data_IF_088677354330
#
_entry.id   IF_088677354330
#
_cell.length_a   1.000
_cell.length_b   1.000
_cell.length_c   1.000
_cell.angle_alpha   90.00
_cell.angle_beta   90.00
_cell.angle_gamma   90.00
#
_symmetry.space_group_name_H-M   'P 1'
#
loop_
_entity.id
_entity.type
_entity.pdbx_description
1 polymer ?
#
# COMPACT_ATOMS: atom_id res chain seq x y z
N UNK A 1 -0.25 -5.37 -6.09
CA UNK A 1 1.27 -4.58 -5.04
C UNK A 1 1.53 -5.45 -3.83
N UNK A 2 3.04 -5.20 -3.60
CA UNK A 2 3.44 -5.64 -2.55
C UNK A 2 4.19 -4.09 -1.84
N UNK A 3 3.81 -4.02 -0.28
CA UNK A 3 4.67 -3.32 0.20
C UNK A 3 5.61 -3.61 1.48
N UNK A 4 6.25 -2.81 1.68
CA UNK A 4 7.05 -3.14 2.99
C UNK A 4 7.23 -2.30 3.88
N UNK A 5 6.59 -2.87 5.23
CA UNK A 5 6.66 -1.84 6.13
C UNK A 5 8.10 -1.85 7.43
N UNK A 6 8.55 -0.81 7.49
CA UNK A 6 9.65 -0.67 8.71
C UNK A 6 9.58 0.28 9.98
N UNK A 7 9.59 -0.31 10.93
CA UNK A 7 10.00 0.26 12.30
C UNK A 7 10.95 1.15 12.36
N UNK A 8 11.22 1.99 13.10
CA UNK A 8 12.75 2.35 13.25
C UNK A 8 12.75 2.28 14.63
N UNK A 9 13.94 2.79 15.58
CA UNK A 9 14.20 2.47 17.00
C UNK A 9 13.32 3.23 17.83
N UNK A 10 13.02 4.86 17.18
CA UNK A 10 12.32 5.81 17.53
C UNK A 10 10.72 6.05 17.28
N UNK A 11 10.36 5.09 16.70
CA UNK A 11 9.28 4.97 16.20
C UNK A 11 8.32 5.09 14.87
N UNK A 12 9.60 5.57 13.84
CA UNK A 12 8.85 6.04 13.09
C UNK A 12 8.57 5.03 11.30
N UNK A 13 7.52 4.87 10.76
CA UNK A 13 7.25 4.03 9.94
C UNK A 13 8.07 4.42 8.64
N UNK A 14 8.61 3.59 8.45
CA UNK A 14 8.89 3.84 6.55
C UNK A 14 8.37 2.91 5.66
N UNK A 15 7.81 3.05 4.53
CA UNK A 15 7.07 2.63 3.77
C UNK A 15 8.14 2.25 2.47
N UNK A 16 8.33 0.92 1.63
CA UNK A 16 8.71 0.57 0.59
C UNK A 16 7.82 -0.45 -0.16
N UNK A 17 7.82 -0.08 -1.32
CA UNK A 17 7.20 -0.65 -2.94
C UNK A 17 7.70 -1.16 -3.58
N UNK A 18 7.36 -2.64 -4.04
CA UNK A 18 7.83 -3.59 -4.72
C UNK A 18 7.26 -3.04 -6.42
N UNK A 19 8.43 -3.32 -7.06
CA UNK A 19 8.48 -2.86 -8.77
C UNK A 19 8.85 -3.47 -9.51
N UNK A 20 8.38 -4.60 -10.09
CA UNK A 20 8.86 -5.54 -11.02
C UNK A 20 9.60 -6.88 -10.08
N UNK A 21 11.12 -6.94 -10.28
CA UNK A 21 12.18 -7.15 -9.03
C UNK A 21 12.78 -6.36 -8.13
N UNK A 22 12.63 -5.20 -8.04
CA UNK A 22 13.30 -4.56 -7.24
C UNK A 22 11.96 -3.69 -6.16
N UNK A 23 12.70 -3.54 -5.19
CA UNK A 23 12.10 -2.58 -3.83
C UNK A 23 12.56 -1.03 -3.87
N UNK A 24 11.96 -0.10 -4.06
CA UNK A 24 11.78 0.72 -3.91
C UNK A 24 11.25 1.64 -2.68
N UNK A 25 11.82 3.13 -2.53
CA UNK A 25 10.95 3.85 -1.75
C UNK A 25 8.87 4.17 -1.92
N UNK A 26 8.34 4.41 -1.64
CA UNK A 26 7.12 3.91 -1.29
C UNK A 26 6.84 5.44 -2.61
N UNK A 27 5.94 5.27 -3.25
CA UNK A 27 6.02 6.21 -4.53
C UNK A 27 4.30 6.15 -4.89
N UNK A 28 3.48 6.92 -4.67
CA UNK A 28 1.93 7.06 -4.99
C UNK A 28 1.47 6.51 -6.44
N UNK A 29 2.36 7.73 -7.40
CA UNK A 29 2.22 7.31 -8.75
C UNK A 29 2.00 5.69 -8.72
N UNK A 30 3.15 4.61 -8.15
CA UNK A 30 3.69 3.58 -8.85
C UNK A 30 2.63 2.54 -7.79
N UNK A 31 1.71 3.08 -6.64
CA UNK A 31 1.19 2.68 -5.89
C UNK A 31 -0.21 2.09 -6.86
N UNK A 32 -0.72 3.62 -7.60
CA UNK A 32 -2.06 3.80 -8.40
C UNK A 32 -1.61 3.13 -9.66
N UNK A 33 -0.95 2.84 -10.33
CA UNK A 33 -0.79 2.30 -11.45
C UNK A 33 -0.69 0.49 -10.74
N UNK A 34 -0.24 0.00 -9.92
CA UNK A 34 -0.32 -1.23 -9.92
C UNK A 34 -1.45 -1.52 -9.06
N UNK A 35 -2.29 -0.63 -8.49
CA UNK A 35 -3.39 -0.97 -8.13
C UNK A 35 -4.70 -0.71 -9.51
N UNK A 36 -4.51 0.04 -10.04
CA UNK A 36 -5.16 -0.32 -11.71
C UNK A 36 -5.08 -1.77 -12.32
N UNK A 37 -3.59 -1.98 -12.37
CA UNK A 37 -3.49 -3.10 -13.27
C UNK A 37 -3.91 -4.37 -12.35
N UNK A 38 -4.24 -4.32 -11.10
CA UNK A 38 -4.58 -5.47 -10.08
C UNK A 38 -4.68 -4.72 -8.70
N UNK A 39 -6.00 -4.63 -8.24
CA UNK A 39 -6.47 -4.12 -6.83
C UNK A 39 -6.08 -5.15 -6.15
N UNK A 40 -5.00 -5.61 -5.90
CA UNK A 40 -4.55 -6.78 -4.66
C UNK A 40 -3.07 -5.75 -3.47
N UNK A 41 -3.38 -5.95 -2.66
CA UNK A 41 -2.44 -5.09 -1.45
C UNK A 41 -1.85 -6.60 -0.48
N UNK A 42 -0.30 -6.74 -1.15
CA UNK A 42 0.31 -7.67 0.02
C UNK A 42 1.21 -7.07 0.89
N UNK A 43 1.26 -6.84 2.25
CA UNK A 43 1.91 -6.29 3.34
C UNK A 43 3.04 -7.50 3.86
N UNK A 44 4.23 -6.92 3.48
CA UNK A 44 5.04 -7.44 5.10
C UNK A 44 4.99 -6.01 5.79
N UNK A 45 5.07 -6.58 6.92
CA UNK A 45 4.66 -5.96 8.21
C UNK A 45 6.08 -5.55 9.18
N UNK A 46 7.06 -5.97 8.69
CA UNK A 46 8.35 -6.28 9.27
C UNK A 46 8.19 -6.29 11.18
N UNK A 47 8.48 -5.56 11.84
CA UNK A 47 7.98 -4.94 13.05
C UNK A 47 7.11 -3.98 13.63
N UNK A 48 6.07 -4.11 12.75
CA UNK A 48 5.43 -2.89 13.18
C UNK A 48 4.30 -3.88 14.12
N UNK A 49 3.89 -3.07 15.34
CA UNK A 49 3.11 -3.57 16.01
C UNK A 49 0.96 -4.01 15.61
N UNK A 50 0.89 -4.62 16.29
CA UNK A 50 -0.42 -5.18 15.68
C UNK A 50 -1.58 -4.38 15.55
N UNK A 51 -1.98 -3.38 16.54
CA UNK A 51 -2.88 -1.71 16.66
C UNK A 51 -2.32 -1.15 15.14
N UNK A 52 -1.10 -0.83 15.29
CA UNK A 52 -0.54 -0.07 13.37
C UNK A 52 -0.94 -0.61 13.01
N UNK A 53 -0.32 -2.18 13.16
CA UNK A 53 -0.86 -2.95 11.27
C UNK A 53 -2.30 -2.67 10.97
N UNK A 54 -3.35 -2.74 12.31
CA UNK A 54 -4.99 -2.73 11.74
C UNK A 54 -5.09 -1.16 10.81
N UNK A 55 -4.11 -0.50 11.87
CA UNK A 55 -4.41 1.03 11.22
C UNK A 55 -4.18 1.32 9.78
N UNK A 56 -2.97 0.45 9.16
CA UNK A 56 -2.54 0.62 7.84
C UNK A 56 -3.37 -0.28 6.99
N UNK A 57 -4.22 -1.29 7.46
CA UNK A 57 -5.21 -2.19 6.72
C UNK A 57 -6.51 -1.18 6.58
N UNK A 58 -6.72 -0.90 7.52
CA UNK A 58 -8.07 0.00 7.60
C UNK A 58 -7.71 1.33 6.23
N UNK A 59 -6.74 1.76 6.31
CA UNK A 59 -6.65 2.51 5.55
C UNK A 59 -6.27 1.84 4.12
N UNK A 60 -5.63 1.21 3.80
CA UNK A 60 -5.80 0.10 2.47
C UNK A 60 -6.74 -0.11 1.99
N UNK A 61 -7.27 -0.39 2.70
CA UNK A 61 -9.11 -1.01 1.98
C UNK A 61 -9.49 0.14 1.66
N UNK A 62 -9.52 1.46 1.75
CA UNK A 62 -10.12 1.98 1.76
C UNK A 62 -9.33 2.45 0.48
N UNK A 63 -8.59 2.73 0.05
CA UNK A 63 -7.68 2.66 -1.10
C UNK A 63 -8.41 1.55 -2.14
N UNK A 64 -8.26 0.65 -1.92
CA UNK A 64 -8.58 -0.46 -2.57
C UNK A 64 -10.42 0.29 -3.09
N UNK A 65 -11.22 0.49 -2.22
CA UNK A 65 -12.74 0.91 -2.64
C UNK A 65 -12.64 1.74 -3.57
N UNK A 66 -11.82 3.08 -3.31
CA UNK A 66 -11.83 4.11 -3.76
C UNK A 66 -10.90 3.95 -5.60
N UNK A 67 -10.66 2.74 -5.60
CA UNK A 67 -9.60 2.94 -7.08
C UNK A 67 -10.60 1.95 -7.94
N UNK A 68 -11.23 1.17 -7.43
CA UNK A 68 -12.47 0.10 -7.83
C UNK A 68 -13.17 1.09 -8.11
N UNK A 69 -13.94 1.92 -7.12
CA UNK A 69 -15.05 2.99 -7.74
C UNK A 69 -14.83 3.74 -8.70
N UNK A 70 -13.60 4.69 -8.63
CA UNK A 70 -12.90 5.16 -9.70
C UNK A 70 -12.70 4.37 -11.18
N UNK A 71 -12.38 3.26 -11.24
CA UNK A 71 -11.90 2.37 -12.20
C UNK A 71 -13.05 2.05 -13.00
N UNK A 72 -14.37 1.67 -12.10
CA UNK A 72 -16.32 1.45 -12.39
C UNK A 72 -17.05 2.64 -12.91
N UNK A 73 -16.51 3.70 -11.92
CA UNK A 73 -17.44 4.99 -12.47
C UNK A 73 -17.10 5.02 -14.13
N UNK A 74 -18.29 5.44 -14.99
CA UNK A 74 -18.68 5.70 -15.83
C UNK A 74 -17.69 7.49 -15.82
N UNK A 75 -16.88 7.21 -17.32
CA UNK A 75 -16.54 8.43 -17.39
C UNK A 75 -17.50 9.67 -17.99
N UNK A 76 -17.87 10.71 -17.22
CA UNK A 76 -19.03 11.56 -17.68
C UNK A 76 -18.79 12.24 -18.67
#
# INVERSE_FOLDING_TARGET
MKLFFKKDEIGNITVQIQKGTTVIDYDYIEMLKQLIEKNEIECNWGNIEDFEQQKFRELLDKIKGAVDEGLNKPLE
#
